data_IF_275271227483
#
_entry.id   IF_275271227483
#
_cell.length_a   1.000
_cell.length_b   1.000
_cell.length_c   1.000
_cell.angle_alpha   90.00
_cell.angle_beta   90.00
_cell.angle_gamma   90.00
#
_symmetry.space_group_name_H-M   'P 1'
#
loop_
_entity.id
_entity.type
_entity.pdbx_description
1 polymer ?
#
# COMPACT_ATOMS: atom_id res chain seq x y z
N UNK A 1 8.13 13.69 -1.42
CA UNK A 1 8.27 12.49 -2.93
C UNK A 1 6.47 12.44 -3.27
N UNK A 2 5.73 12.22 -2.32
CA UNK A 2 4.24 11.71 -2.35
C UNK A 2 3.60 12.84 -1.98
N UNK A 3 3.33 14.20 -3.09
CA UNK A 3 2.75 15.86 -2.93
C UNK A 3 1.78 15.43 -2.70
N UNK A 4 0.69 14.58 -3.41
CA UNK A 4 -0.40 14.26 -3.23
C UNK A 4 -1.02 13.88 -1.86
N UNK A 5 -0.33 12.93 -1.16
CA UNK A 5 -1.11 12.57 0.31
C UNK A 5 -1.09 13.59 1.01
N UNK A 6 0.60 14.48 0.83
CA UNK A 6 0.53 15.75 1.74
C UNK A 6 -0.69 16.87 1.55
N UNK A 7 -0.76 17.12 0.07
CA UNK A 7 -1.78 18.62 -0.73
C UNK A 7 -3.25 17.69 0.08
N UNK A 8 -3.33 16.49 0.19
CA UNK A 8 -4.92 16.31 0.13
C UNK A 8 -5.31 16.31 1.84
N UNK A 9 -4.00 15.85 2.78
CA UNK A 9 -4.39 16.69 4.38
C UNK A 9 -4.56 17.90 4.66
N UNK A 10 -4.06 18.21 4.08
CA UNK A 10 -3.48 19.81 4.03
C UNK A 10 -4.58 20.94 3.47
N UNK A 11 -5.21 20.17 2.67
CA UNK A 11 -6.64 20.81 2.00
C UNK A 11 -8.27 20.56 3.08
N UNK A 12 -7.88 19.26 3.46
CA UNK A 12 -9.12 18.81 4.55
C UNK A 12 -8.85 19.35 6.01
N UNK A 13 -8.00 20.00 6.28
CA UNK A 13 -7.14 21.11 7.09
C UNK A 13 -7.50 22.28 7.24
N UNK A 14 -7.87 22.53 5.94
CA UNK A 14 -8.70 24.08 5.23
C UNK A 14 -10.08 23.39 5.14
N UNK A 15 -10.34 22.99 5.44
CA UNK A 15 -11.75 22.32 5.11
C UNK A 15 -12.37 22.35 3.93
N UNK A 16 -11.24 21.96 2.91
CA UNK A 16 -12.07 21.34 1.51
C UNK A 16 -12.15 19.99 1.63
N UNK A 17 -12.96 19.72 0.49
CA UNK A 17 -13.03 18.68 0.34
C UNK A 17 -12.68 18.34 -1.50
N UNK A 18 -12.32 16.85 -1.83
CA UNK A 18 -11.26 16.24 -2.86
C UNK A 18 -12.27 15.35 -3.19
N UNK A 19 -12.70 15.76 -4.52
CA UNK A 19 -13.34 14.61 -5.51
C UNK A 19 -12.69 13.88 -6.42
N UNK A 20 -13.33 12.79 -6.77
CA UNK A 20 -12.38 12.21 -8.08
C UNK A 20 -13.80 12.52 -9.21
N UNK A 21 -12.62 12.75 -10.57
CA UNK A 21 -13.69 12.97 -11.75
C UNK A 21 -13.73 12.08 -12.80
N UNK A 22 -15.24 11.41 -12.80
CA UNK A 22 -15.51 10.02 -13.37
C UNK A 22 -14.88 9.89 -14.79
N UNK A 23 -13.37 10.24 -15.07
CA UNK A 23 -12.81 10.77 -16.35
C UNK A 23 -11.54 9.18 -16.41
N UNK A 24 -10.92 8.39 -17.39
CA UNK A 24 -10.25 7.09 -17.62
C UNK A 24 -8.84 7.98 -17.87
N UNK A 25 -7.93 7.89 -17.71
CA UNK A 25 -6.52 8.11 -18.13
C UNK A 25 -5.48 6.95 -18.22
N UNK A 26 -5.27 6.76 -19.42
CA UNK A 26 -4.21 5.42 -19.54
C UNK A 26 -2.96 5.69 -19.50
N UNK A 27 -1.95 5.30 -18.55
CA UNK A 27 -0.34 5.19 -18.22
C UNK A 27 0.01 3.90 -18.77
N UNK A 28 1.72 3.99 -18.93
CA UNK A 28 1.97 2.60 -18.82
C UNK A 28 2.03 2.34 -17.43
N UNK A 29 1.80 0.66 -17.89
CA UNK A 29 1.87 -0.33 -16.59
C UNK A 29 3.50 -0.65 -16.96
N UNK A 30 4.06 -0.74 -15.42
CA UNK A 30 5.50 -1.27 -14.88
C UNK A 30 5.53 -2.38 -15.30
N UNK A 31 5.92 -3.72 -15.95
CA UNK A 31 6.17 -4.47 -16.28
C UNK A 31 7.41 -5.27 -15.71
N UNK A 32 8.68 -4.35 -15.41
CA UNK A 32 9.78 -4.51 -14.74
C UNK A 32 9.75 -4.81 -13.18
N UNK A 33 10.35 -5.72 -12.59
CA UNK A 33 10.22 -5.95 -11.55
C UNK A 33 11.60 -4.80 -10.69
N UNK A 34 12.91 -4.15 -11.16
CA UNK A 34 13.18 -3.16 -10.93
C UNK A 34 12.91 -2.00 -10.40
N UNK A 35 12.24 -1.76 -12.08
CA UNK A 35 11.22 -0.03 -11.79
C UNK A 35 10.30 -0.44 -10.96
N UNK A 36 9.52 -1.67 -10.86
CA UNK A 36 8.38 -1.52 -10.28
C UNK A 36 8.43 -0.75 -8.69
N UNK A 37 9.84 -1.90 -8.28
CA UNK A 37 10.27 -1.86 -6.61
C UNK A 37 10.72 -0.17 -6.63
N UNK A 38 11.69 0.52 -7.45
CA UNK A 38 12.05 2.30 -7.52
C UNK A 38 10.67 2.65 -7.85
N UNK A 39 9.40 2.47 -8.54
CA UNK A 39 8.52 3.14 -8.17
C UNK A 39 7.44 3.40 -6.65
N UNK A 40 7.63 1.84 -6.43
CA UNK A 40 6.53 1.92 -5.03
C UNK A 40 7.40 2.31 -3.93
N UNK A 41 8.72 2.04 -4.03
CA UNK A 41 9.51 2.75 -3.16
C UNK A 41 9.31 4.16 -2.46
N UNK A 42 9.62 5.12 -4.01
CA UNK A 42 9.47 6.12 -3.99
C UNK A 42 8.00 6.56 -3.35
N UNK A 43 6.93 5.74 -3.75
CA UNK A 43 5.56 6.04 -3.09
C UNK A 43 5.29 5.83 -1.70
N UNK A 44 5.90 4.80 -0.57
CA UNK A 44 6.15 4.24 0.31
C UNK A 44 6.75 5.23 1.29
N UNK A 45 7.99 5.36 0.39
CA UNK A 45 8.86 6.55 1.23
C UNK A 45 8.11 8.20 1.50
N UNK A 46 7.73 8.21 0.83
CA UNK A 46 6.58 9.61 0.68
C UNK A 46 5.14 9.55 1.46
N UNK A 47 4.52 8.44 1.28
CA UNK A 47 3.70 8.14 2.81
C UNK A 47 4.38 7.90 4.07
N UNK A 48 5.48 7.38 4.47
CA UNK A 48 6.51 7.85 5.71
C UNK A 48 6.77 8.98 5.96
N UNK A 49 7.03 9.94 4.76
CA UNK A 49 7.43 11.27 5.34
C UNK A 49 6.35 11.86 5.70
N UNK A 50 4.90 12.02 4.59
CA UNK A 50 3.75 12.83 5.52
C UNK A 50 3.29 12.06 6.19
N UNK A 51 3.23 10.90 6.69
CA UNK A 51 3.10 10.26 8.11
C UNK A 51 3.86 11.18 9.06
N UNK A 52 4.98 10.80 9.29
CA UNK A 52 5.90 11.98 10.06
C UNK A 52 5.89 12.68 10.18
N UNK A 53 5.38 14.07 9.72
CA UNK A 53 5.17 14.92 9.30
C UNK A 53 4.11 15.53 10.16
N UNK A 54 2.68 15.08 9.71
CA UNK A 54 1.97 14.75 10.03
C UNK A 54 1.33 14.86 11.67
N UNK A 55 1.78 13.89 12.08
CA UNK A 55 2.00 12.66 13.33
C UNK A 55 2.67 13.64 14.18
N UNK A 56 3.57 14.61 13.99
CA UNK A 56 4.57 15.33 15.30
C UNK A 56 3.12 15.86 15.99
N UNK A 57 2.09 16.53 15.85
CA UNK A 57 1.17 17.06 16.87
C UNK A 57 -0.10 16.51 16.68
N UNK A 58 -0.12 14.95 16.81
CA UNK A 58 -1.65 14.47 16.30
C UNK A 58 -3.09 15.02 17.12
N UNK A 59 -2.44 15.54 18.20
CA UNK A 59 -3.57 16.58 19.03
C UNK A 59 -4.29 17.14 18.33
N UNK A 60 -3.49 18.09 17.74
CA UNK A 60 -4.22 19.29 16.97
C UNK A 60 -4.29 18.89 15.39
N UNK A 61 -4.22 17.45 14.80
CA UNK A 61 -4.29 17.21 14.02
C UNK A 61 -5.62 16.56 13.98
N UNK A 62 -6.15 15.67 15.10
CA UNK A 62 -7.45 15.74 15.40
C UNK A 62 -8.16 16.96 15.52
N UNK A 63 -8.32 18.05 15.92
CA UNK A 63 -9.09 18.98 16.47
C UNK A 63 -9.17 19.94 15.09
N UNK A 64 -8.15 19.81 13.86
CA UNK A 64 -8.37 20.63 12.57
C UNK A 64 -9.03 19.40 11.60
N UNK A 65 -9.14 18.16 11.69
CA UNK A 65 -9.89 17.16 10.04
C UNK A 65 -10.85 16.38 10.93
N UNK A 66 -10.77 16.43 12.45
CA UNK A 66 -12.25 15.21 12.84
C UNK A 66 -11.28 13.89 13.44
N UNK A 67 -12.27 13.75 13.60
CA UNK A 67 -11.97 11.79 14.22
C UNK A 67 -11.72 10.73 13.18
N UNK A 68 -12.36 11.01 12.02
CA UNK A 68 -12.82 10.37 10.64
C UNK A 68 -12.15 10.55 9.98
N UNK A 69 -11.36 11.76 9.94
CA UNK A 69 -10.34 12.23 8.39
C UNK A 69 -9.06 11.60 9.28
N UNK A 70 -8.84 11.88 10.41
CA UNK A 70 -7.74 11.45 10.87
C UNK A 70 -7.33 10.15 11.31
N UNK A 71 -8.60 9.19 11.31
CA UNK A 71 -8.52 8.05 11.42
C UNK A 71 -8.14 7.08 9.89
N UNK A 72 -8.51 7.79 8.80
CA UNK A 72 -8.59 7.65 7.50
C UNK A 72 -6.86 7.78 6.99
N UNK A 73 -6.51 9.15 7.47
CA UNK A 73 -5.24 9.58 7.16
C UNK A 73 -4.20 8.35 8.08
N UNK A 74 -4.66 8.03 9.24
CA UNK A 74 -3.95 7.11 9.73
C UNK A 74 -3.22 5.49 9.51
N UNK A 75 -4.62 4.74 9.29
CA UNK A 75 -4.92 3.72 8.31
C UNK A 75 -4.61 3.85 6.53
N UNK A 76 -4.69 4.67 6.24
CA UNK A 76 -4.52 4.71 4.71
C UNK A 76 -2.55 4.90 4.54
N UNK A 77 -2.45 6.24 5.28
CA UNK A 77 -0.84 7.10 4.83
C UNK A 77 0.34 6.50 5.57
N UNK A 78 -0.17 6.00 7.42
CA UNK A 78 0.79 5.73 7.99
C UNK A 78 0.88 3.78 8.10
N UNK A 79 -0.49 3.81 8.05
CA UNK A 79 -0.89 1.89 8.00
C UNK A 79 -0.25 1.32 6.82
N UNK A 80 -0.16 1.71 5.96
CA UNK A 80 -0.15 0.84 5.04
C UNK A 80 1.59 0.76 4.68
N UNK A 81 2.65 1.29 4.79
CA UNK A 81 3.95 1.49 4.73
C UNK A 81 4.45 0.26 6.20
N UNK A 82 3.73 0.48 7.05
CA UNK A 82 3.41 -0.15 8.79
C UNK A 82 3.54 -1.31 8.46
N UNK A 83 2.05 -1.96 7.66
CA UNK A 83 1.78 -3.26 7.28
C UNK A 83 3.13 -3.94 6.02
N UNK A 84 3.23 -3.34 5.19
CA UNK A 84 4.16 -3.99 4.47
C UNK A 84 5.23 -4.07 5.09
N UNK A 85 6.07 -3.38 6.49
CA UNK A 85 7.50 -3.89 6.78
C UNK A 85 6.83 -4.83 8.23
N UNK A 86 5.73 -4.53 8.47
CA UNK A 86 5.46 -5.75 9.48
C UNK A 86 4.99 -7.51 8.78
N UNK A 87 4.27 -7.46 7.62
CA UNK A 87 3.86 -8.57 6.89
C UNK A 87 4.87 -9.68 6.68
N UNK A 88 6.21 -9.56 6.31
CA UNK A 88 7.01 -10.32 6.64
C UNK A 88 7.61 -10.56 7.38
N UNK A 89 7.64 -10.18 8.80
CA UNK A 89 7.77 -10.34 10.18
C UNK A 89 6.65 -11.64 11.04
N UNK A 90 5.30 -11.05 10.44
CA UNK A 90 4.43 -11.81 10.95
C UNK A 90 4.63 -13.31 10.40
N UNK A 91 4.87 -13.15 8.99
CA UNK A 91 4.41 -14.51 8.25
C UNK A 91 5.64 -15.31 8.79
N UNK A 92 6.79 -14.73 8.40
CA UNK A 92 8.07 -15.92 8.88
C UNK A 92 7.80 -16.24 10.40
N UNK A 93 7.25 -15.50 11.52
CA UNK A 93 6.86 -15.96 12.73
C UNK A 93 5.39 -17.43 12.65
N UNK A 94 4.94 -16.82 11.75
CA UNK A 94 3.36 -18.21 11.41
C UNK A 94 4.74 -19.05 10.81
N UNK A 95 5.51 -18.90 9.95
CA UNK A 95 6.13 -19.72 9.61
C UNK A 95 6.72 -20.72 10.42
N UNK A 96 7.42 -20.22 11.00
CA UNK A 96 8.39 -20.86 12.47
C UNK A 96 7.66 -21.52 12.90
N UNK A 97 6.82 -21.14 13.40
CA UNK A 97 5.46 -22.28 14.29
C UNK A 97 5.25 -23.00 13.58
N UNK A 98 4.65 -23.03 11.97
CA UNK A 98 3.75 -23.85 11.16
C UNK A 98 5.10 -25.37 11.42
N UNK A 99 6.29 -24.75 11.31
CA UNK A 99 7.38 -25.64 10.74
C UNK A 99 8.04 -26.80 11.88
N UNK A 100 7.82 -25.93 13.41
CA UNK A 100 8.64 -26.46 14.49
C UNK A 100 7.86 -26.42 15.45
N UNK A 101 6.52 -26.21 15.64
CA UNK A 101 5.55 -26.44 17.17
C UNK A 101 6.45 -25.45 18.21
N UNK A 102 6.54 -24.51 17.60
CA UNK A 102 7.69 -24.04 19.04
C UNK A 102 6.59 -23.37 19.76
N UNK A 103 6.90 -23.64 21.29
CA UNK A 103 6.22 -22.73 22.21
C UNK A 103 6.61 -21.54 22.53
N UNK A 104 8.30 -21.29 22.09
CA UNK A 104 8.59 -19.50 22.37
C UNK A 104 7.50 -18.22 22.37
N UNK A 105 6.35 -18.73 20.83
CA UNK A 105 5.60 -17.88 20.40
C UNK A 105 4.51 -17.68 21.60
N UNK A 106 4.24 -18.36 22.07
CA UNK A 106 3.00 -18.85 22.90
C UNK A 106 2.52 -17.18 23.83
N UNK A 107 3.87 -16.69 24.65
CA UNK A 107 3.99 -15.90 25.27
C UNK A 107 3.56 -14.32 24.53
N UNK A 108 3.62 -14.17 23.00
CA UNK A 108 3.49 -13.13 22.38
C UNK A 108 1.99 -13.39 21.57
N UNK A 109 1.42 -14.19 21.90
CA UNK A 109 0.28 -14.69 20.93
C UNK A 109 -0.36 -15.24 22.07
N UNK A 110 -1.43 -14.23 23.16
CA UNK A 110 -2.62 -14.43 23.69
C UNK A 110 -3.38 -15.03 22.74
N UNK A 111 -4.43 -15.54 22.96
CA UNK A 111 -5.37 -16.23 22.59
C UNK A 111 -6.68 -15.24 21.93
N UNK A 112 -6.69 -13.89 21.84
CA UNK A 112 -7.12 -12.99 21.59
C UNK A 112 -6.36 -12.74 20.04
N UNK A 113 -4.82 -12.38 20.41
CA UNK A 113 -4.05 -11.72 19.83
C UNK A 113 -4.22 -13.26 18.36
N UNK A 114 -3.86 -14.19 18.71
CA UNK A 114 -4.08 -15.00 17.60
C UNK A 114 -4.94 -15.26 16.70
N UNK A 115 -6.75 -15.63 17.34
CA UNK A 115 -7.31 -15.61 17.04
C UNK A 115 -7.57 -14.19 15.93
N UNK A 116 -7.32 -12.80 16.19
CA UNK A 116 -7.15 -11.67 14.99
C UNK A 116 -6.21 -12.44 14.47
N UNK A 117 -5.10 -12.68 14.71
CA UNK A 117 -3.82 -12.50 13.88
C UNK A 117 -4.47 -13.81 12.69
N UNK A 118 -5.32 -14.79 12.79
CA UNK A 118 -5.48 -15.95 11.93
C UNK A 118 -6.74 -15.43 11.50
N UNK A 119 -7.58 -14.57 11.70
CA UNK A 119 -9.10 -13.84 11.30
C UNK A 119 -8.33 -12.99 10.01
N UNK A 120 -7.59 -12.15 10.38
CA UNK A 120 -6.32 -11.34 9.14
C UNK A 120 -6.06 -11.91 8.13
N UNK A 121 -4.96 -13.18 8.55
CA UNK A 121 -4.04 -13.92 7.83
C UNK A 121 -5.13 -14.74 6.69
N UNK A 122 -6.30 -14.92 6.73
CA UNK A 122 -7.07 -15.81 6.66
C UNK A 122 -8.36 -14.87 5.70
N UNK A 123 -9.07 -14.15 6.28
CA UNK A 123 -10.39 -13.55 5.97
C UNK A 123 -9.51 -12.25 5.35
N UNK A 124 -8.87 -11.72 6.04
CA UNK A 124 -8.07 -10.55 5.22
C UNK A 124 -7.36 -10.68 4.43
N UNK A 125 -6.50 -11.33 4.02
CA UNK A 125 -6.12 -11.77 2.85
C UNK A 125 -6.97 -11.98 1.40
N UNK A 126 -8.06 -13.05 1.95
CA UNK A 126 -8.61 -13.46 1.03
C UNK A 126 -9.92 -12.24 0.46
N UNK A 127 -10.41 -11.61 1.56
CA UNK A 127 -11.31 -10.32 1.21
C UNK A 127 -10.04 -9.04 -0.15
N UNK A 128 -8.70 -8.95 0.28
CA UNK A 128 -8.05 -8.63 -0.69
C UNK A 128 -8.09 -8.78 -1.88
N UNK A 129 -7.67 -10.27 -1.72
CA UNK A 129 -7.54 -11.11 -3.12
C UNK A 129 -9.24 -10.83 -3.78
N UNK A 130 -10.12 -11.03 -3.46
CA UNK A 130 -11.32 -10.70 -3.72
C UNK A 130 -11.72 -9.34 -4.67
N UNK A 131 -11.46 -8.77 -3.22
CA UNK A 131 -11.27 -7.38 -4.30
C UNK A 131 -10.59 -6.45 -5.50
N UNK A 132 -9.57 -7.55 -5.37
CA UNK A 132 -8.49 -7.23 -6.71
C UNK A 132 -9.63 -8.20 -8.06
N UNK A 133 -9.38 -9.28 -7.37
CA UNK A 133 -10.38 -9.60 -8.60
C UNK A 133 -11.57 -9.13 -9.49
N UNK A 134 -12.64 -8.44 -8.22
CA UNK A 134 -13.51 -7.63 -8.58
C UNK A 134 -13.32 -6.21 -8.97
N UNK A 135 -11.84 -5.79 -9.12
CA UNK A 135 -11.36 -4.47 -9.70
C UNK A 135 -10.83 -4.94 -11.42
N UNK A 136 -10.71 -6.31 -11.53
CA UNK A 136 -10.22 -6.80 -13.08
C UNK A 136 -12.04 -6.78 -14.03
N UNK A 137 -12.84 -7.67 -13.20
CA UNK A 137 -13.77 -7.21 -13.29
C UNK A 137 -14.44 -6.34 -13.58
N UNK A 138 -15.09 -5.53 -13.05
CA UNK A 138 -15.22 -4.42 -13.26
C UNK A 138 -14.53 -3.31 -14.63
N UNK A 139 -13.56 -3.52 -14.45
CA UNK A 139 -12.55 -3.14 -16.06
C UNK A 139 -13.16 -4.42 -17.33
N UNK A 140 -13.88 -5.01 -17.10
CA UNK A 140 -13.68 -6.59 -18.30
C UNK A 140 -12.23 -7.05 -18.57
N UNK A 141 -11.77 -6.58 -17.52
CA UNK A 141 -10.30 -7.40 -17.60
C UNK A 141 -10.24 -9.21 -17.44
N UNK A 142 -10.72 -9.73 -18.03
CA UNK A 142 -11.26 -10.73 -16.79
C UNK A 142 -9.60 -12.29 -17.34
N UNK A 143 -8.98 -11.64 -18.27
CA UNK A 143 -7.67 -12.53 -18.36
C UNK A 143 -6.85 -12.26 -16.96
N UNK A 144 -6.78 -10.95 -16.45
CA UNK A 144 -5.95 -10.67 -15.39
C UNK A 144 -6.81 -10.96 -14.16
N UNK A 145 -7.70 -11.78 -13.93
CA UNK A 145 -8.49 -11.85 -12.90
C UNK A 145 -8.24 -13.09 -12.19
N UNK A 146 -7.54 -14.09 -12.42
CA UNK A 146 -6.76 -15.31 -12.01
C UNK A 146 -5.44 -14.88 -11.49
N UNK A 147 -4.78 -13.72 -11.91
CA UNK A 147 -3.78 -13.26 -11.27
C UNK A 147 -3.53 -12.61 -9.93
N UNK A 148 -4.60 -12.58 -9.34
CA UNK A 148 -5.18 -11.79 -8.14
C UNK A 148 -5.00 -12.89 -7.13
N UNK A 149 -4.62 -13.88 -7.65
CA UNK A 149 -4.26 -14.92 -6.55
C UNK A 149 -3.11 -15.35 -5.88
N UNK A 150 -2.16 -14.31 -7.12
CA UNK A 150 -0.60 -14.16 -6.70
C UNK A 150 -0.67 -12.68 -5.55
N UNK A 151 -1.21 -12.40 -5.76
CA UNK A 151 -1.18 -10.95 -4.06
C UNK A 151 -0.20 -11.12 -2.57
N UNK A 152 -0.53 -12.34 -2.08
CA UNK A 152 0.64 -13.03 -1.44
C UNK A 152 1.72 -12.94 -1.59
N UNK A 153 2.01 -13.36 -3.20
CA UNK A 153 3.74 -13.16 -3.55
C UNK A 153 3.77 -11.82 -3.58
N UNK A 154 2.56 -10.96 -4.13
CA UNK A 154 3.18 -9.41 -4.64
C UNK A 154 3.11 -8.69 -3.53
N UNK A 155 2.60 -8.79 -2.40
CA UNK A 155 2.95 -8.68 -0.72
C UNK A 155 4.33 -8.41 -0.90
N UNK A 156 4.88 -9.62 -1.13
CA UNK A 156 6.57 -9.49 -0.44
C UNK A 156 7.33 -8.51 -1.58
N UNK A 157 6.89 -7.80 -2.74
CA UNK A 157 7.62 -7.26 -3.29
C UNK A 157 7.25 -6.21 -2.55
N UNK A 158 5.62 -5.03 -2.66
CA UNK A 158 5.42 -4.65 -1.33
C UNK A 158 6.62 -4.38 -0.07
N UNK A 159 7.17 -5.16 0.47
CA UNK A 159 7.85 -5.11 1.47
C UNK A 159 9.03 -4.50 1.18
N UNK A 160 9.87 -5.01 0.24
CA UNK A 160 11.42 -5.29 -0.34
C UNK A 160 11.14 -3.88 -0.85
N UNK A 161 10.28 -3.16 -1.45
CA UNK A 161 10.29 -1.96 -1.80
C UNK A 161 9.83 -1.24 -0.18
N UNK A 162 9.09 -1.80 0.54
CA UNK A 162 9.06 -0.76 1.81
C UNK A 162 10.18 -0.69 2.54
N UNK A 163 11.33 -1.94 2.70
CA UNK A 163 12.52 -1.75 3.57
C UNK A 163 13.37 -1.21 2.93
N UNK A 164 13.38 -1.23 1.42
CA UNK A 164 14.29 0.26 0.56
C UNK A 164 13.80 1.63 0.89
N UNK A 165 12.42 1.60 0.94
CA UNK A 165 11.87 3.25 0.83
C UNK A 165 12.32 3.84 3.02
N UNK A 166 12.15 2.65 3.55
CA UNK A 166 12.99 2.94 5.02
C UNK A 166 14.19 2.86 5.14
N UNK A 167 15.13 2.32 4.52
CA UNK A 167 16.75 2.38 4.51
C UNK A 167 16.90 3.83 3.47
N UNK A 168 16.16 3.99 2.56
CA UNK A 168 16.02 5.70 1.78
C UNK A 168 15.92 6.91 2.78
N UNK A 169 14.56 6.54 3.75
CA UNK A 169 14.25 7.26 4.45
C UNK A 169 15.46 8.30 5.38
N UNK A 170 16.34 7.19 5.44
CA UNK A 170 17.67 7.70 6.52
C UNK A 170 18.56 8.01 5.59
N UNK A 171 18.86 7.63 4.83
CA UNK A 171 20.38 7.67 3.90
C UNK A 171 20.00 8.57 2.70
N UNK A 172 19.43 8.47 2.24
CA UNK A 172 18.85 9.82 1.29
C UNK A 172 17.67 9.89 0.98
N UNK A 173 17.00 10.88 2.46
CA UNK A 173 15.57 11.15 2.57
C UNK A 173 15.08 11.80 0.91
N UNK A 174 15.34 12.93 0.88
CA UNK A 174 14.94 13.79 -0.69
C UNK A 174 15.87 12.81 -2.09
N UNK A 175 15.71 11.66 -2.09
CA UNK A 175 16.45 11.38 -3.34
C UNK A 175 15.20 10.59 -4.07
N UNK A 176 15.00 11.21 -5.27
CA UNK A 176 14.12 10.61 -6.59
C UNK A 176 14.63 9.71 -7.29
N UNK A 177 14.39 8.61 -6.75
CA UNK A 177 14.18 7.09 -8.39
C UNK A 177 13.40 7.63 -9.35
N UNK A 178 14.19 8.09 -10.35
CA UNK A 178 13.79 7.94 -12.01
C UNK A 178 13.04 6.48 -12.08
N UNK A 179 12.29 6.51 -12.44
CA UNK A 179 11.44 5.09 -13.31
C UNK A 179 11.69 5.30 -14.69
N UNK A 180 12.08 4.11 -15.76
CA UNK A 180 11.95 4.19 -17.16
C UNK A 180 10.77 4.07 -17.73
N UNK A 181 10.56 4.92 -18.25
CA UNK A 181 9.39 4.60 -19.45
C UNK A 181 9.57 3.90 -20.73
N UNK A 182 8.47 3.52 -21.37
CA UNK A 182 8.99 2.60 -22.61
C UNK A 182 9.36 1.31 -22.51
N UNK A 183 9.13 0.84 -21.65
CA UNK A 183 9.03 -0.49 -20.88
C UNK A 183 8.61 -1.54 -21.78
N UNK A 184 6.94 -0.98 -21.87
CA UNK A 184 6.35 -1.94 -22.88
C UNK A 184 5.83 -1.77 -23.98
N UNK A 185 6.08 -2.80 -25.08
CA UNK A 185 5.75 -2.82 -26.04
C UNK A 185 4.18 -2.96 -26.51
N UNK A 186 3.06 -3.12 -25.65
CA UNK A 186 1.82 -2.57 -25.95
C UNK A 186 1.59 -0.81 -26.30
N UNK A 187 1.17 -0.44 -27.54
CA UNK A 187 0.38 0.53 -27.54
C UNK A 187 -0.83 0.74 -26.96
N UNK A 188 -0.85 2.07 -26.06
CA UNK A 188 -2.12 2.25 -25.55
C UNK A 188 -3.53 1.76 -26.91
N UNK A 189 -5.17 1.36 -26.04
CA UNK A 189 -5.92 1.11 -27.04
C UNK A 189 -5.82 2.04 -27.75
N UNK A 190 -6.10 2.46 -29.12
CA UNK A 190 -6.95 4.11 -30.02
C UNK A 190 -8.33 3.22 -29.21
N UNK A 191 -8.78 3.84 -28.85
CA UNK A 191 -10.23 4.21 -28.21
C UNK A 191 -10.90 5.36 -29.55
N UNK A 192 -11.48 5.25 -30.08
CA UNK A 192 -12.95 5.89 -30.79
C UNK A 192 -13.27 6.86 -29.51
N UNK A 193 -13.43 7.90 -29.48
CA UNK A 193 -14.58 8.71 -28.58
C UNK A 193 -15.61 8.29 -28.49
N UNK A 194 -16.27 7.59 -27.24
CA UNK A 194 -17.63 7.46 -27.21
C UNK A 194 -18.67 8.43 -26.85
N UNK A 195 -19.97 7.89 -28.03
CA UNK A 195 -20.81 9.19 -28.16
C UNK A 195 -21.38 9.62 -26.72
#
# INVERSE_FOLDING_TARGET
MTEDADLGIRAAMRGYTVGVVNSTTYEEANNHVGNWIRQRSRWIKGYMQTALVHSRKPLRLVKQVGIRQFLAFFLLIAGTPLTFLLSPLLWGLFLLWLLTGTQALEPYFPPFVLYLSLFNLLLGNALAIYLNMLAAFKRRLYALAPFALLNPVYWILHSVAAYKALFQLFTKPFYWEKTLHGLSKQEAPHLEPTP
#
